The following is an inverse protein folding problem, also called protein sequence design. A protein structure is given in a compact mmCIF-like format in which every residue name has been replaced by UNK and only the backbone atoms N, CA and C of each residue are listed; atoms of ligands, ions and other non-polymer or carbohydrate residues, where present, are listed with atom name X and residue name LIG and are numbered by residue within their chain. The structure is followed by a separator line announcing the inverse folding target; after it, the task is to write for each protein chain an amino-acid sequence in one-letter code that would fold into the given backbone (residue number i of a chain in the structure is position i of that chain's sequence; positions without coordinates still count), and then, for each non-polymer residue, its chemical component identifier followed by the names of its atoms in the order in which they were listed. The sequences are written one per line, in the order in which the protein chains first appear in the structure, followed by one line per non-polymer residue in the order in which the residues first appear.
data_IF_286406374685
#
_entry.id   IF_286406374685
#
_cell.length_a   1.000
_cell.length_b   1.000
_cell.length_c   1.000
_cell.angle_alpha   90.00
_cell.angle_beta   90.00
_cell.angle_gamma   90.00
#
_symmetry.space_group_name_H-M   'P 1'
#
loop_
_entity.id
_entity.type
_entity.pdbx_description
1 polymer ?
#
# COMPACT_ATOMS: atom_id res chain seq x y z
N UNK A 1 -29.45 48.84 -44.77
CA UNK A 1 -29.59 47.95 -43.27
C UNK A 1 -28.12 47.32 -42.49
N UNK A 2 -27.34 48.25 -41.68
CA UNK A 2 -26.49 48.03 -40.76
C UNK A 2 -25.63 46.47 -40.72
N UNK A 3 -24.56 46.69 -41.16
CA UNK A 3 -22.94 47.07 -41.04
C UNK A 3 -22.53 46.99 -39.51
N UNK A 4 -21.79 46.06 -39.53
CA UNK A 4 -20.32 46.22 -38.56
C UNK A 4 -19.96 46.83 -37.66
N UNK A 5 -19.02 45.68 -36.59
CA UNK A 5 -17.85 46.08 -35.99
C UNK A 5 -17.85 47.10 -34.65
N UNK A 6 -16.84 46.15 -33.96
CA UNK A 6 -15.71 47.00 -32.89
C UNK A 6 -15.99 46.84 -31.57
N UNK A 7 -14.95 46.58 -30.51
CA UNK A 7 -13.96 46.98 -30.16
C UNK A 7 -13.65 48.63 -30.26
N UNK A 8 -13.76 48.90 -28.79
CA UNK A 8 -13.11 50.44 -28.57
C UNK A 8 -13.29 50.31 -27.08
N UNK A 9 -11.90 50.65 -26.54
CA UNK A 9 -11.73 51.26 -24.97
C UNK A 9 -11.69 52.86 -25.07
N UNK A 10 -11.65 53.82 -24.56
CA UNK A 10 -11.50 54.95 -24.57
C UNK A 10 -11.14 55.43 -22.98
N UNK A 11 -9.98 55.61 -22.73
CA UNK A 11 -9.45 56.48 -21.56
C UNK A 11 -10.16 57.92 -22.14
N UNK A 12 -10.85 58.81 -21.31
CA UNK A 12 -10.31 60.65 -21.23
C UNK A 12 -10.87 60.86 -19.73
N UNK A 13 -10.20 60.98 -19.05
CA UNK A 13 -10.78 62.01 -17.88
C UNK A 13 -10.12 63.58 -18.90
N UNK A 14 -10.74 64.84 -18.61
CA UNK A 14 -10.36 65.54 -17.83
C UNK A 14 -11.31 66.21 -16.37
N UNK A 15 -10.63 66.63 -15.59
CA UNK A 15 -11.32 67.38 -14.27
C UNK A 15 -11.49 68.67 -13.86
N UNK A 16 -12.97 68.86 -13.05
CA UNK A 16 -12.50 70.14 -12.03
C UNK A 16 -13.92 70.23 -11.26
N UNK A 17 -13.82 70.10 -10.00
CA UNK A 17 -14.93 70.24 -9.62
C UNK A 17 -14.49 70.15 -7.83
N UNK A 18 -13.60 71.33 -7.30
CA UNK A 18 -13.78 71.54 -6.11
C UNK A 18 -14.91 71.65 -5.13
N UNK A 19 -14.82 70.61 -4.18
CA UNK A 19 -15.98 70.79 -3.04
C UNK A 19 -15.58 69.72 -2.05
N UNK A 20 -15.43 70.39 -0.83
CA UNK A 20 -14.65 70.09 -0.14
C UNK A 20 -16.08 69.65 0.82
N UNK A 21 -16.22 68.69 1.10
CA UNK A 21 -17.06 67.95 2.12
C UNK A 21 -16.59 66.54 2.85
N UNK A 22 -16.02 66.46 3.50
CA UNK A 22 -15.84 65.10 4.32
C UNK A 22 -16.73 64.99 5.69
N UNK A 23 -17.49 63.88 5.91
CA UNK A 23 -17.76 63.60 6.91
C UNK A 23 -16.88 62.54 7.32
N UNK A 24 -16.15 62.27 8.09
CA UNK A 24 -14.76 60.62 8.21
C UNK A 24 -15.67 60.01 9.07
N UNK A 25 -16.33 58.84 8.43
CA UNK A 25 -17.46 58.15 8.56
C UNK A 25 -17.07 56.80 7.53
N UNK A 26 -16.52 56.95 6.59
CA UNK A 26 -16.61 55.87 5.87
C UNK A 26 -14.55 54.84 5.81
N UNK A 27 -14.42 55.28 6.46
CA UNK A 27 -12.73 54.37 7.12
C UNK A 27 -12.88 53.47 7.80
N UNK A 28 -13.69 53.30 8.87
CA UNK A 28 -13.96 52.02 9.67
C UNK A 28 -14.53 51.41 9.34
N UNK A 29 -15.37 51.22 8.41
CA UNK A 29 -16.62 50.78 7.85
C UNK A 29 -15.51 49.31 6.87
N UNK A 30 -14.87 49.83 6.33
CA UNK A 30 -13.60 49.12 5.42
C UNK A 30 -12.16 47.94 6.48
N UNK A 31 -12.63 47.96 7.72
CA UNK A 31 -12.10 46.86 8.63
C UNK A 31 -12.56 45.98 9.11
N UNK A 32 -13.80 45.54 8.73
CA UNK A 32 -14.50 44.44 8.84
C UNK A 32 -15.37 43.72 7.55
N UNK A 33 -14.65 43.89 6.64
CA UNK A 33 -14.49 42.99 5.66
C UNK A 33 -14.01 41.88 5.95
N UNK A 34 -13.88 40.63 7.26
CA UNK A 34 -13.92 39.52 6.83
C UNK A 34 -14.69 39.02 6.26
N UNK A 35 -14.61 38.61 5.04
CA UNK A 35 -15.27 38.20 4.09
C UNK A 35 -15.51 36.62 4.55
N UNK A 36 -16.72 36.80 5.49
CA UNK A 36 -17.84 35.70 6.35
C UNK A 36 -18.16 34.88 4.56
N UNK A 37 -17.06 34.05 4.36
CA UNK A 37 -17.15 32.88 3.55
C UNK A 37 -18.51 32.18 3.77
N UNK A 38 -19.30 32.41 2.58
CA UNK A 38 -20.94 32.61 2.89
C UNK A 38 -20.93 30.44 2.53
N UNK A 39 -21.24 30.28 3.60
CA UNK A 39 -22.02 28.67 3.37
C UNK A 39 -22.70 28.90 2.48
N UNK A 40 -22.71 28.07 1.58
CA UNK A 40 -23.44 27.49 0.46
C UNK A 40 -24.28 26.28 0.42
N UNK A 41 -25.34 25.67 0.60
CA UNK A 41 -26.46 24.89 0.51
C UNK A 41 -26.24 23.47 -0.76
N UNK A 42 -26.82 22.96 -0.93
CA UNK A 42 -26.53 21.95 -2.21
C UNK A 42 -26.58 22.54 -3.00
N UNK A 43 -25.79 22.56 -4.18
CA UNK A 43 -25.57 23.08 -5.54
C UNK A 43 -25.83 21.95 -6.86
N UNK A 44 -26.87 22.25 -7.88
CA UNK A 44 -27.25 21.51 -8.68
C UNK A 44 -26.40 22.08 -10.24
N UNK A 45 -25.96 20.87 -10.93
CA UNK A 45 -25.64 21.18 -11.61
C UNK A 45 -26.79 21.58 -13.01
N UNK A 46 -26.93 22.37 -14.49
CA UNK A 46 -25.06 22.22 -14.85
C UNK A 46 -24.45 23.81 -14.77
N UNK A 47 -25.47 24.69 -14.32
CA UNK A 47 -24.76 26.17 -14.79
C UNK A 47 -24.12 26.46 -13.72
N UNK A 48 -23.73 25.81 -12.61
CA UNK A 48 -22.41 26.08 -11.94
C UNK A 48 -21.37 24.97 -11.52
N UNK A 49 -20.99 24.29 -10.28
CA UNK A 49 -20.32 23.82 -9.55
C UNK A 49 -20.88 22.65 -9.37
N UNK A 50 -21.73 21.42 -9.30
CA UNK A 50 -22.55 21.58 -8.54
C UNK A 50 -21.63 20.54 -7.18
N UNK A 51 -22.64 20.14 -6.20
CA UNK A 51 -22.27 19.95 -4.92
C UNK A 51 -22.19 17.94 -5.57
N UNK A 52 -22.49 17.13 -5.82
CA UNK A 52 -22.86 15.95 -6.41
C UNK A 52 -21.53 15.49 -7.32
N UNK A 53 -21.45 16.77 -8.07
CA UNK A 53 -20.06 16.35 -8.84
C UNK A 53 -18.42 16.50 -8.12
N UNK A 54 -18.39 17.45 -6.93
CA UNK A 54 -17.49 17.37 -5.99
C UNK A 54 -17.33 15.88 -5.11
N UNK A 55 -18.59 15.58 -4.69
CA UNK A 55 -18.46 14.62 -3.66
C UNK A 55 -18.07 12.90 -5.01
N UNK A 56 -19.18 12.87 -6.10
CA UNK A 56 -18.59 11.93 -7.01
C UNK A 56 -16.67 11.86 -7.41
N UNK A 57 -16.63 13.33 -7.81
CA UNK A 57 -14.91 13.43 -8.49
C UNK A 57 -14.57 12.70 -6.72
N UNK A 58 -14.22 13.51 -5.58
CA UNK A 58 -13.56 12.96 -4.57
C UNK A 58 -13.75 11.55 -4.03
N UNK A 59 -14.75 10.72 -3.95
CA UNK A 59 -14.70 9.37 -3.93
C UNK A 59 -14.52 9.00 -4.79
N UNK A 60 -14.14 8.84 -6.34
CA UNK A 60 -13.99 8.26 -7.02
C UNK A 60 -12.69 8.26 -6.94
N UNK A 61 -12.10 9.67 -6.71
CA UNK A 61 -10.45 9.33 -6.85
C UNK A 61 -9.84 8.60 -5.27
N UNK A 62 -10.61 8.85 -4.34
CA UNK A 62 -10.08 8.09 -3.15
C UNK A 62 -10.30 6.03 -3.19
N UNK A 63 -11.29 6.36 -3.67
CA UNK A 63 -12.08 4.17 -3.98
C UNK A 63 -10.84 3.81 -5.01
N UNK A 64 -10.68 4.58 -6.05
CA UNK A 64 -9.83 3.97 -7.55
C UNK A 64 -8.17 4.41 -6.87
N UNK A 65 -8.37 4.73 -5.89
CA UNK A 65 -6.67 4.97 -5.47
C UNK A 65 -6.43 3.87 -4.21
N UNK A 66 -7.18 3.66 -3.65
CA UNK A 66 -7.56 2.87 -2.63
C UNK A 66 -7.41 1.57 -3.35
N UNK A 67 -8.10 1.13 -4.21
CA UNK A 67 -8.07 -0.15 -4.94
C UNK A 67 -6.66 -0.81 -5.37
N UNK A 68 -6.39 0.65 -6.39
CA UNK A 68 -4.83 0.28 -6.89
C UNK A 68 -3.67 0.21 -6.44
N UNK A 69 -3.66 0.61 -4.77
CA UNK A 69 -2.85 0.88 -4.19
C UNK A 69 -2.59 -0.59 -3.52
N UNK A 70 -4.00 -1.45 -3.05
CA UNK A 70 -4.01 -3.00 -2.75
C UNK A 70 -3.38 -3.89 -3.17
N UNK A 71 -2.04 -3.73 -2.49
CA UNK A 71 -1.64 -5.63 -3.43
C UNK A 71 -1.85 -6.74 -2.15
N UNK A 72 -2.85 -7.44 -2.47
CA UNK A 72 -3.40 -8.80 -1.51
C UNK A 72 -2.62 -9.96 -1.49
N UNK A 73 -2.52 -10.68 -0.40
CA UNK A 73 -1.56 -11.96 -0.69
C UNK A 73 -2.18 -12.85 -1.03
N UNK A 74 -1.20 -13.51 -1.79
CA UNK A 74 -2.02 -14.75 -2.72
C UNK A 74 -2.85 -16.11 -1.75
N UNK A 75 -4.05 -15.73 -1.82
CA UNK A 75 -5.66 -16.78 -1.58
C UNK A 75 -4.88 -18.26 -1.11
N UNK A 76 -4.62 -19.12 -0.13
CA UNK A 76 -4.47 -19.98 0.47
C UNK A 76 -5.76 -21.04 -0.05
N UNK A 77 -5.59 -22.23 -1.09
CA UNK A 77 -6.83 -23.09 -1.67
C UNK A 77 -7.87 -23.80 -0.91
N UNK A 78 -7.47 -23.70 0.79
CA UNK A 78 -8.11 -23.87 1.59
C UNK A 78 -9.32 -23.36 1.56
N UNK A 79 -9.47 -22.10 1.47
CA UNK A 79 -10.83 -21.61 0.97
C UNK A 79 -11.87 -21.88 0.27
N UNK A 80 -11.44 -23.03 -0.13
CA UNK A 80 -12.41 -23.97 -1.36
C UNK A 80 -12.92 -25.03 -0.29
N UNK A 81 -12.67 -24.81 1.25
CA UNK A 81 -13.44 -25.82 1.97
C UNK A 81 -14.40 -25.28 3.44
N UNK A 82 -14.23 -23.72 3.98
CA UNK A 82 -14.82 -23.69 4.72
C UNK A 82 -16.08 -23.07 4.75
N UNK A 83 -17.07 -23.14 5.45
CA UNK A 83 -18.10 -22.92 5.78
C UNK A 83 -17.98 -21.34 5.95
N UNK A 84 -19.19 -20.60 5.73
CA UNK A 84 -19.26 -19.00 5.25
C UNK A 84 -19.36 -18.65 7.65
N UNK A 85 -18.64 -18.26 7.90
CA UNK A 85 -19.67 -17.40 9.23
C UNK A 85 -19.97 -16.68 9.28
N UNK A 86 -21.39 -16.54 10.37
CA UNK A 86 -22.43 -15.85 10.41
C UNK A 86 -21.68 -15.04 11.05
N UNK A 87 -21.64 -13.06 10.53
CA UNK A 87 -21.66 -12.18 11.35
C UNK A 87 -23.01 -11.73 11.85
N UNK A 88 -23.48 -11.24 13.09
CA UNK A 88 -24.60 -10.78 13.08
C UNK A 88 -25.73 -11.62 12.91
N UNK A 89 -25.98 -13.14 12.69
CA UNK A 89 -27.08 -13.42 11.87
C UNK A 89 -27.37 -13.36 10.52
N UNK A 90 -26.53 -12.65 9.95
CA UNK A 90 -26.89 -12.70 8.67
C UNK A 90 -25.66 -13.38 7.75
N UNK A 91 -26.05 -14.37 6.71
CA UNK A 91 -25.28 -15.20 5.62
C UNK A 91 -24.09 -14.23 5.27
N UNK A 92 -22.76 -14.20 5.65
CA UNK A 92 -21.40 -13.32 5.50
C UNK A 92 -21.22 -13.76 4.44
N UNK A 93 -21.85 -14.35 3.48
CA UNK A 93 -20.82 -15.20 2.34
C UNK A 93 -21.67 -15.36 1.11
N UNK A 94 -21.37 -15.26 -0.55
CA UNK A 94 -21.69 -15.58 -1.70
C UNK A 94 -20.49 -17.09 -1.97
N UNK A 95 -21.63 -18.37 -2.12
CA UNK A 95 -20.93 -19.39 -2.40
C UNK A 95 -20.37 -19.71 -3.27
N UNK A 96 -19.47 -18.28 -3.91
CA UNK A 96 -17.99 -18.64 -5.19
C UNK A 96 -17.06 -17.69 -4.83
N UNK A 97 -16.19 -18.67 -5.26
CA UNK A 97 -14.65 -17.94 -4.91
C UNK A 97 -14.26 -16.95 -5.25
N UNK A 98 -14.64 -16.51 -6.39
CA UNK A 98 -14.75 -15.42 -7.13
C UNK A 98 -15.52 -13.92 -6.65
N UNK A 99 -16.37 -14.25 -5.95
CA UNK A 99 -17.18 -13.21 -4.69
C UNK A 99 -16.59 -12.84 -3.68
N UNK A 100 -16.18 -13.81 -2.93
CA UNK A 100 -15.43 -13.46 -1.65
C UNK A 100 -14.14 -12.99 -1.83
N UNK A 101 -13.50 -12.97 -2.88
CA UNK A 101 -12.33 -12.68 -3.01
C UNK A 101 -12.46 -10.89 -3.48
N UNK A 102 -13.58 -10.93 -4.18
CA UNK A 102 -13.79 -9.43 -4.54
C UNK A 102 -14.13 -8.65 -3.61
N UNK A 103 -14.81 -9.14 -2.59
CA UNK A 103 -15.57 -8.80 -1.39
C UNK A 103 -14.77 -8.23 -0.23
N UNK A 104 -13.49 -9.09 -0.06
CA UNK A 104 -12.19 -8.93 0.66
C UNK A 104 -11.83 -8.11 0.11
N UNK A 105 -11.63 -7.74 -1.04
CA UNK A 105 -10.55 -6.77 -1.49
C UNK A 105 -11.33 -5.23 -1.31
N UNK A 106 -12.88 -5.07 -2.00
CA UNK A 106 -13.56 -4.14 -2.03
C UNK A 106 -13.50 -3.51 0.00
N UNK A 107 -13.74 -4.33 0.72
CA UNK A 107 -13.81 -4.34 2.16
C UNK A 107 -12.49 -3.55 2.35
N UNK A 108 -11.28 -3.75 2.57
CA UNK A 108 -10.14 -3.47 2.20
C UNK A 108 -9.86 -2.33 1.87
N UNK A 109 -9.99 -2.12 0.47
CA UNK A 109 -10.28 -0.61 -0.27
C UNK A 109 -11.15 0.14 0.52
N UNK A 110 -11.84 -0.10 1.11
CA UNK A 110 -12.86 0.68 2.02
C UNK A 110 -12.06 1.35 2.76
N UNK A 111 -11.41 0.42 3.65
CA UNK A 111 -10.90 0.65 5.18
C UNK A 111 -9.40 1.62 4.91
N UNK A 112 -8.94 1.34 3.73
CA UNK A 112 -7.93 1.64 3.33
C UNK A 112 -8.06 3.70 2.94
N UNK A 113 -9.63 3.66 2.30
CA UNK A 113 -10.10 5.00 1.70
C UNK A 113 -10.07 6.08 3.23
N UNK A 114 -10.64 5.12 4.43
CA UNK A 114 -11.07 6.12 5.34
C UNK A 114 -9.73 6.18 6.36
N UNK A 115 -9.04 5.14 6.14
CA UNK A 115 -7.90 5.59 7.05
C UNK A 115 -6.02 5.41 6.60
N UNK A 116 -5.68 6.49 5.87
CA UNK A 116 -4.56 6.24 4.68
C UNK A 116 -3.62 6.33 5.62
N UNK A 117 -3.51 6.58 6.45
CA UNK A 117 -2.08 6.79 8.00
C UNK A 117 -2.17 5.47 7.87
N UNK A 118 -2.70 4.28 8.47
CA UNK A 118 -2.93 2.91 8.55
C UNK A 118 -2.20 2.59 7.40
N UNK A 119 -2.80 2.49 6.02
CA UNK A 119 -2.09 2.01 5.29
C UNK A 119 -0.94 2.30 4.69
N UNK A 120 -0.27 3.74 4.79
CA UNK A 120 1.24 3.71 4.94
C UNK A 120 2.01 2.77 5.80
N UNK A 121 1.42 3.16 6.97
CA UNK A 121 2.09 1.93 8.26
C UNK A 121 2.24 0.94 7.51
N UNK A 122 1.01 0.27 7.65
CA UNK A 122 1.04 -1.08 6.61
C UNK A 122 2.26 -1.32 5.42
N UNK A 123 2.24 -0.25 4.79
CA UNK A 123 2.87 -0.58 3.26
C UNK A 123 4.68 0.00 3.71
N UNK A 124 4.73 0.53 5.09
CA UNK A 124 6.34 0.67 5.42
C UNK A 124 6.70 -0.40 6.69
N UNK A 125 5.80 -0.95 7.07
CA UNK A 125 6.28 -2.25 8.05
C UNK A 125 6.76 -3.67 6.83
N UNK A 126 5.72 -3.40 5.64
CA UNK A 126 6.03 -4.85 5.06
C UNK A 126 6.96 -4.66 4.06
N UNK A 127 7.55 -3.68 3.84
CA UNK A 127 8.42 -3.05 3.38
C UNK A 127 9.69 -3.13 4.00
N UNK A 128 9.15 -2.89 5.18
CA UNK A 128 10.84 -3.11 6.06
C UNK A 128 11.30 -4.52 6.09
N UNK A 129 9.92 -5.36 6.09
CA UNK A 129 9.73 -6.42 6.52
C UNK A 129 11.04 -7.10 5.54
N UNK A 130 10.39 -7.15 4.24
CA UNK A 130 11.00 -7.18 3.33
C UNK A 130 12.44 -6.95 2.86
N UNK A 131 12.68 -5.92 3.33
CA UNK A 131 13.68 -5.59 2.87
C UNK A 131 14.94 -5.67 3.93
N UNK A 132 14.51 -6.38 5.56
CA UNK A 132 15.15 -6.91 6.30
C UNK A 132 15.68 -8.12 5.64
N UNK A 133 14.65 -9.52 5.63
CA UNK A 133 14.55 -10.67 5.23
C UNK A 133 15.44 -10.68 3.67
N UNK A 134 15.53 -9.73 3.23
CA UNK A 134 16.15 -9.83 2.07
C UNK A 134 18.07 -9.16 2.25
N UNK A 135 17.60 -9.07 3.34
CA UNK A 135 19.01 -8.20 3.94
C UNK A 135 19.78 -9.64 4.35
N UNK A 136 18.91 -9.80 5.41
CA UNK A 136 20.08 -11.46 6.14
C UNK A 136 19.61 -12.27 5.61
N UNK A 137 19.32 -12.67 4.02
CA UNK A 137 19.40 -13.66 3.50
C UNK A 137 20.99 -13.37 2.48
N UNK A 138 21.03 -11.93 2.46
CA UNK A 138 22.63 -11.46 1.50
C UNK A 138 23.46 -11.63 2.72
N UNK A 139 23.31 -11.29 3.66
CA UNK A 139 24.59 -10.97 4.98
C UNK A 139 24.84 -12.59 5.85
N UNK A 140 23.46 -13.51 5.85
CA UNK A 140 23.40 -14.81 6.04
C UNK A 140 24.54 -15.70 5.43
N UNK A 141 24.64 -15.23 4.39
CA UNK A 141 25.53 -16.39 2.80
C UNK A 141 26.72 -16.73 3.30
N UNK A 142 27.28 -15.65 3.75
CA UNK A 142 29.12 -15.63 4.11
C UNK A 142 29.14 -16.92 5.30
N UNK A 143 28.23 -16.67 6.45
CA UNK A 143 28.46 -18.14 7.41
C UNK A 143 27.79 -19.22 7.00
N UNK A 144 27.30 -19.12 6.48
CA UNK A 144 26.60 -20.53 5.60
C UNK A 144 27.20 -21.19 5.22
N UNK A 145 28.46 -21.09 3.95
CA UNK A 145 29.24 -21.80 3.27
C UNK A 145 29.65 -22.98 3.64
N UNK A 146 30.02 -23.41 4.95
CA UNK A 146 30.45 -24.42 5.26
C UNK A 146 29.84 -25.79 5.01
N UNK A 147 28.38 -25.00 5.37
CA UNK A 147 26.99 -26.12 5.99
C UNK A 147 26.64 -26.35 4.45
N UNK A 148 26.97 -25.03 3.36
CA UNK A 148 25.93 -25.34 2.01
C UNK A 148 27.04 -26.73 1.52
N UNK A 149 28.27 -26.60 1.47
CA UNK A 149 29.23 -27.94 1.17
C UNK A 149 28.95 -28.98 1.52
N UNK A 150 28.46 -29.12 2.67
CA UNK A 150 28.63 -30.08 3.61
C UNK A 150 26.96 -31.01 3.61
N UNK A 151 25.72 -30.38 3.27
CA UNK A 151 24.39 -31.00 3.22
C UNK A 151 24.29 -31.13 1.84
N UNK A 152 25.33 -30.41 0.82
CA UNK A 152 25.03 -30.54 -0.72
C UNK A 152 25.83 -31.37 -0.83
N UNK A 153 27.06 -31.97 -0.37
CA UNK A 153 27.72 -33.26 -0.35
C UNK A 153 27.07 -34.49 -0.01
N UNK A 154 26.34 -34.27 0.71
CA UNK A 154 25.43 -35.68 1.58
C UNK A 154 23.84 -35.98 0.37
N UNK A 155 23.50 -35.08 -0.45
CA UNK A 155 22.47 -34.79 -1.21
C UNK A 155 23.10 -35.11 -2.59
N UNK A 156 24.08 -34.98 -2.73
CA UNK A 156 24.67 -34.91 -4.44
C UNK A 156 25.80 -35.59 -4.38
N UNK A 157 26.46 -36.78 -5.08
CA UNK A 157 27.68 -37.51 -5.04
C UNK A 157 28.86 -36.72 -5.65
N UNK A 158 28.50 -35.78 -6.17
CA UNK A 158 29.21 -34.87 -6.87
C UNK A 158 29.90 -33.62 -6.56
N UNK A 159 31.13 -32.90 -6.67
CA UNK A 159 31.09 -31.80 -5.92
C UNK A 159 30.21 -30.15 -6.48
N UNK A 160 29.83 -29.68 -5.48
CA UNK A 160 29.00 -28.51 -6.24
C UNK A 160 29.60 -28.18 -7.18
N UNK A 161 28.48 -27.66 -8.48
CA UNK A 161 29.00 -27.02 -9.96
C UNK A 161 29.63 -25.42 -9.75
N UNK A 162 28.82 -25.14 -8.84
CA UNK A 162 29.05 -23.46 -8.55
C UNK A 162 30.02 -23.21 -7.80
N UNK A 163 31.10 -22.37 -8.49
CA UNK A 163 32.32 -21.51 -8.20
C UNK A 163 32.63 -21.21 -6.83
N UNK A 164 33.34 -21.12 -6.31
CA UNK A 164 33.81 -20.20 -4.50
C UNK A 164 33.02 -18.70 -5.19
N UNK A 165 33.45 -17.95 -5.93
CA UNK A 165 32.95 -16.39 -6.46
C UNK A 165 31.49 -16.42 -6.28
N UNK A 166 30.55 -17.89 -7.39
CA UNK A 166 29.65 -17.82 -7.59
C UNK A 166 28.52 -18.29 -6.28
N UNK A 167 29.54 -18.90 -5.16
CA UNK A 167 28.31 -18.73 -4.20
C UNK A 167 28.22 -17.60 -3.22
N UNK A 168 29.47 -17.00 -3.10
CA UNK A 168 29.43 -15.21 -2.91
C UNK A 168 28.72 -14.08 -3.22
N UNK A 169 28.71 -14.31 -4.50
CA UNK A 169 27.35 -13.48 -5.42
C UNK A 169 26.83 -13.36 -6.18
N UNK A 170 26.46 -14.81 -6.75
CA UNK A 170 25.66 -15.62 -7.67
C UNK A 170 23.94 -15.16 -7.35
N UNK A 171 23.71 -15.41 -6.51
CA UNK A 171 22.21 -15.37 -5.93
C UNK A 171 22.03 -13.84 -5.54
N UNK A 172 22.87 -13.22 -5.10
CA UNK A 172 22.65 -12.11 -3.97
C UNK A 172 22.38 -11.25 -5.24
N UNK A 173 22.87 -10.99 -6.62
CA UNK A 173 22.20 -9.91 -7.73
C UNK A 173 20.72 -10.38 -8.30
N UNK A 174 20.55 -12.04 -8.32
CA UNK A 174 19.14 -12.31 -8.76
C UNK A 174 18.07 -12.58 -7.81
N UNK A 175 18.28 -12.42 -6.48
CA UNK A 175 17.12 -12.21 -5.70
C UNK A 175 17.39 -10.69 -5.31
N UNK A 176 16.00 -10.27 -5.44
CA UNK A 176 15.59 -9.48 -5.33
C UNK A 176 14.44 -8.74 -4.11
N UNK A 177 14.31 -7.68 -3.78
CA UNK A 177 13.31 -7.32 -2.69
C UNK A 177 11.90 -8.03 -3.52
N UNK A 178 11.64 -7.99 -4.70
CA UNK A 178 10.46 -8.43 -5.15
C UNK A 178 10.10 -9.72 -4.92
N UNK A 179 11.43 -10.76 -4.60
CA UNK A 179 11.17 -12.61 -4.53
C UNK A 179 10.84 -11.90 -2.82
N UNK A 180 11.45 -11.44 -2.27
CA UNK A 180 11.15 -11.37 -0.35
C UNK A 180 9.53 -10.83 -0.35
N UNK A 181 9.07 -9.86 -1.25
CA UNK A 181 7.35 -9.80 -1.08
C UNK A 181 6.36 -10.71 -1.62
N UNK A 182 7.13 -11.67 -2.75
CA UNK A 182 6.39 -12.60 -3.40
C UNK A 182 6.72 -13.87 -2.08
N UNK A 183 7.66 -14.02 -1.61
CA UNK A 183 7.59 -14.82 -0.62
C UNK A 183 6.66 -15.16 0.72
N UNK A 184 6.81 -13.44 1.43
CA UNK A 184 5.89 -13.21 2.33
C UNK A 184 4.49 -13.07 2.30
N UNK A 185 3.98 -12.73 0.69
CA UNK A 185 2.99 -13.29 -0.12
C UNK A 185 2.38 -14.55 0.17
N UNK A 186 2.63 -15.72 0.76
CA UNK A 186 2.80 -17.02 0.07
C UNK A 186 3.07 -17.45 -0.97
N UNK A 187 3.68 -16.71 -2.09
CA UNK A 187 4.09 -17.02 -3.47
C UNK A 187 4.94 -18.55 -3.64
N UNK A 188 5.84 -18.76 -2.62
CA UNK A 188 6.50 -20.09 -2.72
C UNK A 188 5.78 -21.20 -1.41
N UNK A 189 5.15 -22.30 -2.59
CA UNK A 189 5.11 -23.51 -1.52
C UNK A 189 5.80 -24.79 -1.89
N UNK A 190 5.62 -25.53 -0.81
CA UNK A 190 6.38 -26.90 -0.88
C UNK A 190 5.21 -27.89 -0.50
N UNK A 191 4.82 -29.16 -0.97
CA UNK A 191 4.01 -30.24 -1.30
C UNK A 191 3.99 -31.19 -0.14
N UNK A 192 5.57 -31.21 0.31
CA UNK A 192 5.76 -32.09 1.46
C UNK A 192 5.77 -31.84 2.73
N UNK A 193 5.16 -32.97 4.04
CA UNK A 193 4.82 -32.38 5.37
C UNK A 193 6.17 -32.54 5.98
N UNK A 194 6.50 -31.50 6.88
CA UNK A 194 7.25 -32.10 7.70
C UNK A 194 6.97 -32.47 9.29
N UNK A 195 6.85 -33.89 9.11
CA UNK A 195 6.68 -35.23 10.26
C UNK A 195 5.32 -34.93 10.66
N UNK A 196 4.96 -36.01 11.06
CA UNK A 196 3.86 -36.75 11.40
C UNK A 196 2.21 -36.35 11.30
N UNK A 197 2.00 -35.07 10.59
CA UNK A 197 0.96 -35.14 10.18
C UNK A 197 -0.28 -35.66 9.51
N UNK A 198 -1.16 -35.74 9.67
CA UNK A 198 -2.56 -36.52 8.90
C UNK A 198 -2.45 -36.10 7.73
N UNK A 199 -2.33 -36.79 6.76
CA UNK A 199 -2.73 -36.75 5.85
C UNK A 199 -4.31 -35.61 5.40
N UNK A 200 -5.09 -35.33 6.10
CA UNK A 200 -6.39 -34.84 5.71
C UNK A 200 -5.77 -33.28 6.19
N UNK A 201 -5.08 -33.24 7.08
CA UNK A 201 -4.59 -31.40 7.75
C UNK A 201 -3.60 -31.18 6.74
N UNK A 202 -3.27 -31.75 5.72
CA UNK A 202 -2.15 -30.99 4.76
C UNK A 202 -2.76 -30.00 4.48
N UNK A 203 -2.30 -28.82 4.10
CA UNK A 203 -2.75 -27.53 2.84
C UNK A 203 -3.27 -28.14 1.48
N UNK A 204 -4.08 -28.22 1.19
CA UNK A 204 -4.18 -28.42 -0.20
C UNK A 204 -3.60 -27.24 -1.46
N UNK A 205 -2.73 -26.78 -0.79
CA UNK A 205 -1.54 -25.71 -1.19
C UNK A 205 -0.23 -26.19 -1.09
N UNK A 206 -0.25 -26.83 -0.51
CA UNK A 206 1.14 -27.19 0.32
C UNK A 206 1.71 -26.05 1.47
N UNK A 207 2.79 -26.38 2.25
CA UNK A 207 3.58 -25.31 3.31
C UNK A 207 4.42 -23.81 2.61
N UNK A 208 3.96 -22.47 3.22
CA UNK A 208 4.33 -21.49 2.41
C UNK A 208 5.71 -21.77 3.03
N UNK A 209 6.57 -21.10 2.59
CA UNK A 209 8.44 -20.83 2.08
C UNK A 209 8.76 -19.80 2.29
N UNK A 210 9.40 -19.42 3.43
CA UNK A 210 9.88 -18.25 3.47
C UNK A 210 11.26 -17.79 2.81
N UNK A 211 11.55 -16.83 2.02
CA UNK A 211 12.65 -15.83 1.28
C UNK A 211 13.74 -16.82 1.32
N UNK A 212 13.99 -16.91 2.85
CA UNK A 212 15.52 -17.74 3.27
C UNK A 212 15.64 -19.19 3.09
N UNK A 213 14.58 -19.63 3.49
CA UNK A 213 14.31 -21.27 2.90
C UNK A 213 14.26 -21.99 1.58
N UNK A 214 13.76 -20.46 0.28
CA UNK A 214 13.52 -20.65 -1.09
C UNK A 214 14.94 -20.73 -1.00
N UNK A 215 16.19 -19.62 -1.16
CA UNK A 215 17.27 -19.45 -0.88
C UNK A 215 18.26 -20.41 -0.58
N UNK A 216 18.11 -21.17 0.53
CA UNK A 216 18.75 -22.29 0.54
C UNK A 216 18.73 -23.19 -0.05
N UNK A 217 17.01 -23.41 -0.35
CA UNK A 217 16.77 -24.53 -1.18
C UNK A 217 17.21 -24.59 -2.58
N UNK A 218 17.35 -23.00 -3.13
CA UNK A 218 18.12 -23.20 -4.68
C UNK A 218 19.56 -23.43 -4.95
N UNK A 219 20.07 -23.35 -3.78
CA UNK A 219 21.83 -23.73 -3.03
C UNK A 219 22.04 -24.56 -3.15
N UNK A 220 20.94 -25.74 -2.50
CA UNK A 220 20.88 -27.04 -2.40
C UNK A 220 20.99 -27.92 -3.50
N UNK A 221 19.87 -27.37 -4.31
CA UNK A 221 18.90 -27.94 -5.74
C UNK A 221 20.88 -28.43 -6.48
N UNK A 222 20.05 -29.29 -7.59
CA UNK A 222 21.00 -29.44 -8.58
C UNK A 222 21.13 -28.44 -9.77
N UNK A 223 22.03 -28.30 -10.69
CA UNK A 223 22.02 -26.67 -11.23
C UNK A 223 20.49 -26.67 -12.16
N UNK A 224 20.22 -28.51 -12.48
CA UNK A 224 19.21 -28.48 -13.43
C UNK A 224 17.67 -27.75 -12.67
N UNK A 225 17.68 -28.32 -11.42
CA UNK A 225 16.84 -27.66 -10.13
C UNK A 225 16.75 -26.32 -10.30
N UNK A 226 18.24 -25.72 -10.01
CA UNK A 226 18.45 -24.41 -9.31
C UNK A 226 17.58 -23.61 -10.69
N UNK A 227 17.97 -24.03 -11.77
CA UNK A 227 17.49 -23.10 -13.17
C UNK A 227 16.37 -23.47 -13.55
N UNK A 228 15.41 -24.05 -12.56
CA UNK A 228 13.74 -24.33 -12.73
C UNK A 228 13.40 -23.57 -12.27
N UNK A 229 13.62 -23.27 -10.89
CA UNK A 229 13.02 -22.77 -9.84
C UNK A 229 13.29 -21.00 -9.46
N UNK A 230 14.93 -20.96 -10.08
CA UNK A 230 15.50 -19.58 -9.54
C UNK A 230 14.47 -18.58 -10.73
N UNK A 231 13.26 -17.96 -9.89
CA UNK A 231 12.76 -17.12 -10.39
C UNK A 231 13.44 -15.89 -10.56
N UNK A 232 13.09 -15.00 -11.73
CA UNK A 232 13.58 -13.78 -12.23
C UNK A 232 12.83 -12.88 -11.70
N UNK A 233 13.30 -11.90 -11.67
CA UNK A 233 12.01 -10.15 -11.02
C UNK A 233 11.01 -10.31 -12.11
N UNK A 234 11.30 -10.19 -13.12
CA UNK A 234 10.60 -10.24 -14.21
C UNK A 234 9.19 -11.31 -14.86
N UNK A 235 9.99 -12.65 -14.14
CA UNK A 235 8.84 -13.51 -13.95
C UNK A 235 7.86 -13.45 -12.36
N UNK A 236 8.42 -12.69 -11.81
CA UNK A 236 7.53 -12.63 -10.63
C UNK A 236 6.46 -11.28 -11.02
N UNK A 237 7.15 -10.08 -11.66
CA UNK A 237 6.30 -9.19 -12.12
C UNK A 237 5.15 -9.88 -13.06
N UNK A 238 5.91 -11.07 -14.06
CA UNK A 238 5.11 -11.38 -15.04
C UNK A 238 3.52 -12.18 -14.55
N UNK A 239 3.47 -12.03 -13.45
CA UNK A 239 2.48 -13.21 -12.29
C UNK A 239 1.31 -12.01 -12.25
N UNK A 240 1.52 -10.69 -12.19
CA UNK A 240 0.83 -9.70 -11.62
C UNK A 240 -0.09 -9.57 -12.73
N UNK A 241 -1.67 -9.16 -12.23
CA UNK A 241 -2.56 -9.54 -13.18
C UNK A 241 -2.74 -8.10 -13.74
N UNK A 242 -2.46 -7.71 -15.31
CA UNK A 242 -2.51 -6.52 -15.77
C UNK A 242 -4.14 -5.29 -15.29
N UNK A 243 -3.94 -4.61 -14.53
CA UNK A 243 -4.99 -3.34 -14.48
C UNK A 243 -4.35 -2.29 -14.54
N UNK A 244 -3.75 -2.05 -15.62
CA UNK A 244 -3.27 -0.91 -16.68
C UNK A 244 -4.61 -0.03 -17.06
N UNK A 245 -5.66 -0.17 -16.93
CA UNK A 245 -6.62 0.48 -17.46
C UNK A 245 -6.69 1.17 -16.24
N UNK A 246 -7.37 0.66 -14.78
CA UNK A 246 -7.65 1.16 -13.42
C UNK A 246 -6.73 2.09 -12.75
N UNK A 247 -5.31 1.73 -13.33
CA UNK A 247 -3.88 2.46 -12.91
C UNK A 247 -4.01 3.85 -13.57
N UNK A 248 -4.11 3.64 -14.48
CA UNK A 248 -4.50 4.89 -15.43
C UNK A 248 -5.71 6.14 -15.24
N UNK A 249 -6.30 5.33 -15.27
CA UNK A 249 -7.60 5.80 -14.83
C UNK A 249 -7.79 6.73 -13.32
N UNK A 250 -6.96 5.95 -12.26
CA UNK A 250 -6.93 6.23 -11.09
C UNK A 250 -5.52 7.70 -11.05
N UNK A 251 -4.41 7.47 -11.85
CA UNK A 251 -3.86 8.78 -11.92
C UNK A 251 -4.12 10.02 -12.84
N UNK A 252 -5.33 9.93 -13.89
CA UNK A 252 -5.85 10.34 -14.24
C UNK A 252 -6.79 11.38 -13.48
N UNK A 253 -7.36 10.30 -12.67
CA UNK A 253 -8.87 10.99 -12.13
C UNK A 253 -7.47 11.80 -10.58
N UNK A 254 -6.48 11.47 -10.19
CA UNK A 254 -5.95 12.21 -8.98
C UNK A 254 -5.09 13.55 -9.49
N UNK A 255 -4.95 13.68 -10.74
CA UNK A 255 -4.44 14.64 -11.59
C UNK A 255 -5.33 15.64 -11.58
N UNK A 256 -6.51 15.36 -12.19
CA UNK A 256 -7.24 16.64 -12.42
C UNK A 256 -7.99 16.74 -11.10
N UNK A 257 -8.05 16.15 -9.85
CA UNK A 257 -8.60 16.43 -8.94
C UNK A 257 -7.34 17.59 -8.34
N UNK A 258 -6.04 17.17 -8.31
CA UNK A 258 -4.74 18.28 -7.81
C UNK A 258 -4.98 19.75 -8.26
N UNK A 259 -5.09 19.49 -10.19
CA UNK A 259 -5.37 20.60 -10.58
C UNK A 259 -6.12 21.72 -10.55
N UNK A 260 -7.71 20.79 -10.54
CA UNK A 260 -8.58 21.27 -10.05
C UNK A 260 -8.64 22.05 -9.20
N UNK A 261 -7.89 21.90 -7.47
CA UNK A 261 -7.55 22.30 -6.69
C UNK A 261 -6.76 23.56 -6.66
N UNK A 262 -5.26 23.52 -7.33
CA UNK A 262 -4.44 24.82 -7.46
C UNK A 262 -5.62 25.46 -8.29
N UNK A 263 -6.08 25.59 -9.35
CA UNK A 263 -6.68 25.99 -9.91
C UNK A 263 -7.69 27.08 -9.28
N UNK A 264 -7.94 26.48 -8.63
CA UNK A 264 -9.74 27.20 -7.91
C UNK A 264 -8.69 28.10 -6.57
N UNK A 265 -7.50 27.48 -6.41
CA UNK A 265 -6.71 28.54 -5.47
C UNK A 265 -5.93 29.84 -6.39
N UNK A 266 -5.74 29.29 -7.33
CA UNK A 266 -4.98 30.29 -7.77
C UNK A 266 -6.48 31.33 -8.45
N UNK A 267 -7.29 30.76 -8.75
CA UNK A 267 -8.31 32.00 -9.26
C UNK A 267 -9.23 32.88 -7.97
N UNK A 268 -8.33 32.02 -6.70
CA UNK A 268 -9.64 32.61 -5.49
C UNK A 268 -10.86 32.31 -5.32
N UNK A 269 -10.86 30.87 -5.77
CA UNK A 269 -12.19 30.03 -5.59
C UNK A 269 -12.14 28.99 -4.24
N UNK A 270 -13.13 28.92 -3.35
CA UNK A 270 -13.41 28.28 -2.67
C UNK A 270 -12.67 26.65 -3.08
N UNK A 271 -12.09 25.82 -2.09
CA UNK A 271 -11.88 24.05 -2.08
C UNK A 271 -12.89 23.57 -0.80
N UNK A 272 -13.34 22.84 -1.09
CA UNK A 272 -14.41 22.08 -0.12
C UNK A 272 -13.45 21.30 0.95
N UNK A 273 -13.24 21.33 1.83
CA UNK A 273 -12.80 19.90 2.84
C UNK A 273 -12.95 18.87 2.06
N UNK A 274 -13.15 18.64 1.74
CA UNK A 274 -13.43 16.97 1.18
C UNK A 274 -12.72 17.59 -0.19
N UNK A 275 -12.38 18.12 -1.24
CA UNK A 275 -11.34 18.08 -1.99
C UNK A 275 -9.71 18.37 -1.19
N UNK A 276 -9.95 18.92 -0.26
CA UNK A 276 -8.37 19.19 0.23
C UNK A 276 -7.99 17.78 1.04
N UNK A 277 -9.37 17.12 1.77
CA UNK A 277 -8.98 15.80 2.14
C UNK A 277 -8.58 14.57 1.09
N UNK A 278 -8.98 14.87 -0.03
CA UNK A 278 -9.24 13.97 -1.22
C UNK A 278 -7.68 14.31 -1.80
N UNK A 279 -6.96 15.53 -1.77
CA UNK A 279 -5.88 15.54 -2.56
C UNK A 279 -4.87 15.41 -1.60
N UNK A 280 -5.43 15.29 0.00
CA UNK A 280 -3.90 14.68 1.05
C UNK A 280 -4.11 13.44 1.08
N UNK A 281 -4.93 12.57 0.56
CA UNK A 281 -4.78 11.27 0.52
C UNK A 281 -4.30 10.63 -0.79
N UNK A 282 -4.15 11.40 -1.74
CA UNK A 282 -3.36 11.24 -3.14
C UNK A 282 -2.25 11.43 -2.41
N UNK A 283 -1.60 12.52 -1.93
CA UNK A 283 -0.23 12.26 -1.20
C UNK A 283 0.12 11.19 -0.33
N UNK A 284 -1.07 10.39 0.75
CA UNK A 284 -0.58 9.20 0.78
C UNK A 284 -0.79 8.02 0.00
N UNK A 285 -1.33 8.07 -0.97
CA UNK A 285 -1.97 6.91 -1.90
C UNK A 285 -0.40 6.99 -2.89
N UNK A 286 0.65 7.88 -3.41
CA UNK A 286 1.50 7.99 -3.41
C UNK A 286 2.50 6.91 -2.97
N UNK A 287 2.99 7.62 -1.75
CA UNK A 287 3.57 7.23 -0.60
C UNK A 287 3.65 5.60 -0.67
N UNK A 288 2.01 5.01 -0.60
CA UNK A 288 1.65 3.46 -0.38
C UNK A 288 1.92 3.08 -1.62
N UNK A 289 2.33 3.74 -2.96
CA UNK A 289 2.40 2.88 -4.05
C UNK A 289 3.96 2.30 -4.00
N UNK A 290 4.60 3.67 -3.88
CA UNK A 290 6.13 3.58 -3.63
C UNK A 290 6.35 2.54 -3.01
N UNK A 291 6.20 2.06 -1.98
CA UNK A 291 5.97 1.08 -0.94
C UNK A 291 6.66 -0.28 -1.25
N UNK A 292 5.13 -0.38 -2.27
CA UNK A 292 4.53 -1.42 -2.87
C UNK A 292 5.01 -1.83 -4.62
N UNK A 293 6.15 -1.30 -4.67
CA UNK A 293 6.60 -0.61 -6.09
C UNK A 293 6.50 -2.04 -6.75
N UNK A 294 7.97 -2.88 -5.44
CA UNK A 294 8.24 -4.28 -6.36
C UNK A 294 7.29 -5.19 -5.72
N UNK A 295 6.25 -5.02 -5.24
CA UNK A 295 5.39 -6.12 -4.55
C UNK A 295 4.47 -6.84 -5.52
N UNK A 296 4.25 -7.53 -6.42
CA UNK A 296 3.43 -7.87 -7.28
C UNK A 296 2.04 -8.02 -6.88
N UNK A 297 1.13 -7.11 -8.20
CA UNK A 297 -0.07 -6.48 -7.68
C UNK A 297 -0.95 -7.80 -8.80
N UNK A 298 -1.50 -8.71 -7.86
CA UNK A 298 -2.89 -9.53 -7.98
C UNK A 298 -2.15 -10.77 -8.51
N UNK A 299 -0.96 -11.34 -7.85
CA UNK A 299 -0.55 -12.75 -7.95
C UNK A 299 -1.58 -13.05 -7.55
N UNK A 300 -2.03 -14.09 -8.55
CA UNK A 300 -2.81 -15.90 -8.43
C UNK A 300 -1.96 -16.59 -8.07
N UNK A 301 -0.72 -16.92 -9.24
CA UNK A 301 0.12 -18.26 -9.16
C UNK A 301 0.97 -18.16 -7.75
N UNK A 302 1.42 -19.75 -7.36
CA UNK A 302 2.11 -20.08 -6.11
C UNK A 302 3.19 -20.96 -7.00
N UNK A 303 4.42 -20.52 -6.75
CA UNK A 303 5.40 -21.23 -7.10
C UNK A 303 5.35 -22.50 -6.63
N UNK A 304 5.39 -24.05 -6.92
CA UNK A 304 4.99 -25.14 -6.48
C UNK A 304 7.19 -25.78 -6.22
N UNK A 305 7.86 -25.75 -5.23
CA UNK A 305 9.04 -26.19 -5.22
C UNK A 305 8.69 -28.07 -4.72
N UNK A 306 8.31 -29.04 -6.36
CA UNK A 306 8.27 -30.19 -5.78
C UNK A 306 9.42 -30.84 -5.40
N UNK A 307 10.93 -30.46 -5.58
CA UNK A 307 11.95 -31.24 -5.30
C UNK A 307 12.26 -30.18 -3.93
N UNK A 308 11.64 -29.56 -2.99
CA UNK A 308 11.68 -29.76 -1.85
C UNK A 308 11.33 -30.51 -0.64
N UNK A 309 11.98 -31.39 -0.43
CA UNK A 309 11.41 -32.05 0.24
C UNK A 309 11.55 -32.19 1.62
N UNK A 310 11.26 -33.22 2.24
CA UNK A 310 11.24 -32.69 3.72
C UNK A 310 12.33 -33.17 5.13
N UNK A 311 13.31 -34.17 4.31
CA UNK A 311 14.75 -34.12 5.04
C UNK A 311 15.77 -32.14 4.67
N UNK A 312 15.58 -32.06 3.75
CA UNK A 312 16.17 -30.42 3.20
C UNK A 312 15.41 -29.77 3.62
N UNK A 313 13.62 -29.61 3.92
CA UNK A 313 13.47 -28.54 5.02
C UNK A 313 13.73 -28.83 6.64
N UNK A 314 13.76 -30.32 6.76
CA UNK A 314 14.16 -30.23 8.37
C UNK A 314 15.47 -29.86 8.30
N UNK A 315 16.27 -30.18 7.38
CA UNK A 315 18.08 -29.83 7.67
C UNK A 315 18.38 -28.20 7.83
N UNK A 316 17.17 -27.48 7.00
CA UNK A 316 17.16 -25.85 6.75
C UNK A 316 16.72 -25.33 8.48
N UNK A 317 15.59 -26.49 8.70
CA UNK A 317 14.89 -25.99 9.99
C UNK A 317 15.97 -25.91 11.11
N UNK A 318 16.36 -27.09 11.54
CA UNK A 318 17.90 -27.12 12.53
C UNK A 318 18.90 -26.38 12.44
N UNK A 319 19.26 -26.02 11.23
CA UNK A 319 20.13 -24.65 11.19
C UNK A 319 19.59 -23.21 11.62
N UNK A 320 18.78 -23.42 11.21
CA UNK A 320 18.10 -21.90 11.89
C UNK A 320 18.10 -22.29 13.66
N UNK A 321 17.23 -23.06 14.00
CA UNK A 321 17.65 -23.19 15.64
C UNK A 321 18.83 -23.34 16.00
N UNK A 322 19.65 -23.28 15.30
CA UNK A 322 20.99 -23.24 16.16
C UNK A 322 21.82 -21.93 15.71
N UNK A 323 20.98 -20.67 14.94
CA UNK A 323 21.18 -19.36 14.79
C UNK A 323 21.03 -18.61 15.83
N UNK A 324 21.87 -17.58 16.51
CA UNK A 324 21.42 -16.81 17.74
C UNK A 324 20.41 -16.17 17.62
N UNK A 325 19.29 -15.60 18.49
CA UNK A 325 18.30 -15.20 18.13
C UNK A 325 18.57 -13.58 17.67
N UNK A 326 19.72 -12.71 17.73
CA UNK A 326 19.64 -11.62 17.42
C UNK A 326 20.10 -11.69 15.46
N UNK A 327 20.27 -12.76 15.13
CA UNK A 327 20.97 -12.97 13.91
C UNK A 327 19.66 -13.78 13.19
N UNK A 328 18.58 -14.69 13.62
CA UNK A 328 17.44 -15.05 13.58
C UNK A 328 16.47 -13.85 12.68
N UNK A 329 16.99 -14.46 11.38
CA UNK A 329 15.62 -13.62 10.15
C UNK A 329 13.85 -13.64 10.97
N UNK A 330 13.70 -12.59 11.55
CA UNK A 330 12.21 -12.02 11.83
C UNK A 330 11.43 -13.32 11.14
N UNK A 331 11.03 -13.89 12.24
CA UNK A 331 10.14 -14.98 11.55
C UNK A 331 8.54 -14.34 11.37
N UNK A 332 9.12 -13.43 9.86
CA UNK A 332 8.42 -13.15 8.81
C UNK A 332 6.93 -13.81 9.35
N UNK A 333 5.88 -13.23 9.65
CA UNK A 333 4.70 -13.84 10.16
C UNK A 333 4.42 -15.02 8.72
N UNK A 334 4.64 -16.18 8.88
CA UNK A 334 4.21 -17.29 8.30
C UNK A 334 3.12 -17.27 8.81
N UNK A 335 1.95 -16.71 7.74
CA UNK A 335 0.11 -16.47 7.67
C UNK A 335 0.03 -18.12 8.32
N UNK A 336 -0.65 -18.36 9.13
CA UNK A 336 -0.69 -19.69 9.67
C UNK A 336 -2.34 -19.54 8.35
N UNK A 337 -2.16 -20.90 7.51
CA UNK A 337 -3.62 -20.91 6.50
C UNK A 337 -5.16 -20.23 7.16
N UNK A 338 -5.52 -20.17 8.90
CA UNK A 338 -6.23 -19.80 9.27
C UNK A 338 -6.57 -17.74 9.76
N UNK A 339 -5.29 -16.95 9.22
CA UNK A 339 -4.75 -16.11 10.10
C UNK A 339 -5.43 -14.55 8.68
N UNK A 340 -5.71 -15.13 8.11
CA UNK A 340 -6.05 -14.29 6.58
C UNK A 340 -7.42 -13.92 7.10
N UNK A 341 -8.53 -14.20 7.69
CA UNK A 341 -9.72 -13.44 7.76
C UNK A 341 -10.12 -12.84 8.94
N UNK A 342 -9.37 -12.61 9.97
CA UNK A 342 -9.46 -11.91 11.23
C UNK A 342 -8.73 -10.38 10.95
N UNK A 343 -8.40 -10.12 9.38
CA UNK A 343 -7.81 -9.44 8.97
C UNK A 343 -8.43 -7.90 8.98
N UNK A 344 -9.48 -7.67 9.35
CA UNK A 344 -10.16 -6.19 9.33
C UNK A 344 -9.50 -5.71 10.76
N UNK A 345 -10.04 -6.48 11.73
CA UNK A 345 -9.53 -5.96 13.58
C UNK A 345 -8.24 -6.44 13.33
N UNK A 346 -7.52 -7.38 12.64
CA UNK A 346 -6.09 -7.63 13.13
C UNK A 346 -5.07 -6.68 12.20
N UNK A 347 -5.78 -5.95 11.04
CA UNK A 347 -6.07 -4.56 10.61
C UNK A 347 -5.39 -3.39 11.84
N UNK A 348 -6.08 -3.32 12.85
CA UNK A 348 -5.23 -2.52 14.00
C UNK A 348 -5.22 -2.60 14.97
N UNK A 349 -5.19 -3.84 15.04
CA UNK A 349 -4.76 -4.27 16.56
C UNK A 349 -3.03 -5.03 15.92
N UNK A 350 -2.87 -5.78 15.17
CA UNK A 350 -1.66 -6.23 15.02
C UNK A 350 -0.85 -4.67 14.34
N UNK A 351 -1.38 -3.85 13.81
CA UNK A 351 -0.26 -2.73 13.12
C UNK A 351 0.55 -1.68 14.17
N UNK A 352 -0.48 -1.37 15.18
CA UNK A 352 -0.66 -0.80 16.26
C UNK A 352 0.01 -1.10 17.11
N UNK A 353 0.52 -2.70 17.74
CA UNK A 353 1.54 -3.70 18.44
C UNK A 353 3.03 -3.58 17.68
N UNK A 354 2.39 -3.68 16.72
CA UNK A 354 3.66 -4.17 15.92
C UNK A 354 4.24 -2.67 15.38
N UNK A 355 4.16 -2.24 15.27
CA UNK A 355 4.68 -0.38 15.01
C UNK A 355 5.23 -0.19 16.45
N UNK A 356 4.36 -0.53 17.81
CA UNK A 356 4.89 -0.08 18.90
C UNK A 356 5.97 -1.14 19.37
N UNK A 357 6.19 -2.39 19.02
CA UNK A 357 7.29 -3.62 19.07
C UNK A 357 8.26 -3.27 18.25
N UNK A 358 8.77 -2.56 17.34
CA UNK A 358 9.54 -2.03 16.51
C UNK A 358 10.86 -0.87 17.00
N UNK A 359 11.25 -1.38 18.58
CA UNK A 359 12.18 -0.51 19.61
C UNK A 359 13.39 -0.28 18.93
N UNK A 360 13.80 -1.10 18.05
CA UNK A 360 15.41 -1.19 17.53
C UNK A 360 15.58 -0.66 16.49
N UNK A 361 14.68 0.00 15.23
CA UNK A 361 15.26 0.86 14.77
C UNK A 361 14.68 2.36 13.87
N UNK A 362 15.36 3.19 14.39
CA UNK A 362 14.72 4.51 14.11
C UNK A 362 13.90 5.12 12.76
N UNK A 363 14.16 4.44 11.26
CA UNK A 363 13.83 4.47 10.43
C UNK A 363 12.82 4.56 10.13
N UNK A 364 11.92 3.73 10.10
CA UNK A 364 10.51 2.94 10.34
C UNK A 364 9.63 4.09 11.05
N UNK A 365 9.66 4.35 12.28
CA UNK A 365 8.79 5.37 12.94
C UNK A 365 9.09 6.68 12.57
N UNK A 366 9.94 7.23 11.82
CA UNK A 366 10.61 8.36 11.17
C UNK A 366 9.78 8.66 9.61
N UNK A 367 9.53 7.65 8.98
CA UNK A 367 8.93 7.64 7.70
C UNK A 367 7.14 7.76 8.02
N UNK A 368 7.29 6.94 9.42
CA UNK A 368 5.55 7.17 9.22
C UNK A 368 5.43 8.57 9.75
N UNK A 369 5.79 9.27 11.03
CA UNK A 369 5.50 10.13 11.20
C UNK A 369 5.70 11.72 10.23
N UNK A 370 7.07 11.17 9.09
CA UNK A 370 7.15 12.04 8.09
C UNK A 370 5.61 12.39 7.26
N UNK A 371 5.25 11.17 6.96
CA UNK A 371 4.07 10.90 6.49
C UNK A 371 2.65 11.56 6.91
N UNK A 372 2.72 10.98 7.63
CA UNK A 372 1.81 12.07 9.18
C UNK A 372 1.49 13.02 9.44
N UNK A 373 2.74 13.88 9.16
CA UNK A 373 2.88 15.38 8.88
C UNK A 373 2.54 15.83 8.20
N UNK A 374 3.11 15.41 7.08
CA UNK A 374 2.49 15.92 5.21
C UNK A 374 1.00 15.84 5.36
N UNK A 375 0.11 14.72 5.90
CA UNK A 375 -1.01 14.67 5.58
C UNK A 375 -1.92 15.37 6.36
N UNK A 376 -1.28 15.51 7.95
CA UNK A 376 -1.94 16.47 8.95
C UNK A 376 -2.20 18.17 8.17
N UNK A 377 -0.38 17.95 7.82
CA UNK A 377 -0.13 19.62 6.96
C UNK A 377 -0.78 20.14 5.77
N UNK A 378 -1.31 19.13 5.18
CA UNK A 378 -2.10 19.39 4.17
C UNK A 378 -3.58 20.07 4.49
N UNK A 379 -3.76 19.45 5.77
CA UNK A 379 -5.34 19.50 6.72
C UNK A 379 -5.22 21.05 7.47
N UNK A 380 -4.12 21.67 7.56
CA UNK A 380 -3.51 22.71 8.35
C UNK A 380 -4.00 24.03 7.59
N UNK A 381 -4.00 23.72 6.29
CA UNK A 381 -4.46 24.95 5.25
C UNK A 381 -6.09 25.16 5.25
N UNK A 382 -6.74 24.53 6.06
CA UNK A 382 -8.29 24.68 6.16
C UNK A 382 -8.24 25.25 7.32
N UNK A 383 -7.50 25.34 8.01
CA UNK A 383 -7.95 25.70 10.07
C UNK A 383 -8.26 26.95 9.83
N UNK A 384 -8.32 27.86 9.28
CA UNK A 384 -9.46 29.00 9.32
C UNK A 384 -10.65 29.44 8.32
N UNK A 385 -11.13 27.82 7.44
CA UNK A 385 -12.02 27.75 6.66
C UNK A 385 -13.49 28.05 7.43
N UNK A 386 -14.71 28.45 6.80
CA UNK A 386 -16.16 28.34 7.45
C UNK A 386 -16.39 26.89 7.33
N UNK A 387 -16.74 26.69 8.55
CA UNK A 387 -17.17 25.15 8.70
C UNK A 387 -18.73 25.55 8.63
N UNK A 388 -20.01 24.45 8.61
CA UNK A 388 -21.87 24.26 8.95
C UNK A 388 -21.53 24.59 10.67
N UNK A 389 -21.35 24.18 11.18
CA UNK A 389 -21.42 24.14 12.57
C UNK A 389 -19.71 24.09 13.60
N UNK A 390 -19.83 24.66 14.85
CA UNK A 390 -18.77 24.60 15.34
C UNK A 390 -17.93 23.46 15.84
N UNK A 391 -19.53 22.22 16.01
CA UNK A 391 -18.50 20.73 16.33
C UNK A 391 -18.10 20.36 15.16
N UNK A 392 -18.07 20.55 13.78
CA UNK A 392 -17.75 20.10 12.41
C UNK A 392 -16.39 20.79 12.53
N UNK A 393 -16.08 22.02 13.03
CA UNK A 393 -14.97 22.78 12.54
C UNK A 393 -14.13 22.36 14.08
N UNK A 394 -14.00 22.34 15.32
CA UNK A 394 -13.44 21.25 16.06
C UNK A 394 -13.37 20.29 15.61
N UNK A 395 -13.58 19.22 15.06
CA UNK A 395 -13.64 18.06 14.56
C UNK A 395 -12.55 17.92 14.15
N UNK A 396 -12.87 19.03 12.60
CA UNK A 396 -11.80 18.85 11.79
C UNK A 396 -10.40 19.52 12.50
N UNK A 397 -10.42 20.08 13.20
CA UNK A 397 -9.30 20.58 13.33
C UNK A 397 -8.50 19.73 14.83
N UNK A 398 -9.37 19.06 15.36
CA UNK A 398 -8.49 17.72 16.24
C UNK A 398 -8.12 16.77 15.28
N UNK A 399 -8.54 16.37 14.25
CA UNK A 399 -8.03 15.34 13.29
C UNK A 399 -6.92 16.13 12.63
N UNK A 400 -7.03 16.93 12.41
CA UNK A 400 -5.49 17.73 11.21
C UNK A 400 -4.15 17.68 12.04
N UNK A 401 -4.33 17.78 13.65
CA UNK A 401 -3.18 18.13 14.50
C UNK A 401 -2.79 16.52 15.22
#
# INVERSE_FOLDING_TARGET
MILKRAFFWPDSHPSLGLGLDLPAASIIDRATSSSSETLVGWTSNPDTRGTASIIYTCIAVLLLCSYNCLHENIPPSIYLHTPPRTLWGIPAFPHRLAVSAVWSKLTKTLWLALLPESGVAVATVEYSMARQTLHDVRCSHASHRPWYKFHYNQIHTNTPPWSEDELKTGLRNEITIAHAFYADMGGFVRMNAVGDENPRDRPADGWPVDLHQYVMFLRLSSPKTRKRYLLRQGDIEGFAKADGLSKLLALIQSAWLIISCIGRHAAGLPITPLELASAAYVVCAAFMYGLWWDKPYGAVQRTVLHDFDDDMARAIAARYAETPSDTAPMRGTTMEPGDTYESAINLLTWNVVEVANFKDRAVQPLLFYLVSMLFGGVHLLAWNWAFPSDGVMKAWRAFSL
#
